data_IF_864446417635
#
_entry.id   IF_864446417635
#
_cell.length_a   1.000
_cell.length_b   1.000
_cell.length_c   1.000
_cell.angle_alpha   90.00
_cell.angle_beta   90.00
_cell.angle_gamma   90.00
#
_symmetry.space_group_name_H-M   'P 1'
#
loop_
_entity.id
_entity.type
_entity.pdbx_description
1 polymer ?
#
# COMPACT_ATOMS: atom_id res chain seq x y z
N UNK A 1 16.77 13.39 49.79
CA UNK A 1 17.30 12.77 48.82
C UNK A 1 17.57 11.90 48.01
N UNK A 2 16.21 10.74 47.94
CA UNK A 2 16.66 9.39 47.20
C UNK A 2 16.09 9.14 45.85
N UNK A 3 17.47 9.63 45.27
CA UNK A 3 17.23 8.81 43.88
C UNK A 3 16.89 7.45 43.21
N UNK A 4 15.73 7.23 43.13
CA UNK A 4 15.26 6.25 42.45
C UNK A 4 16.08 6.03 40.99
N UNK A 5 17.07 5.38 40.88
CA UNK A 5 17.26 4.27 39.68
C UNK A 5 16.37 3.91 38.76
N UNK A 6 16.23 4.12 37.84
CA UNK A 6 15.31 3.18 37.05
C UNK A 6 16.31 2.10 36.19
N UNK A 7 16.14 1.07 36.54
CA UNK A 7 16.38 0.09 36.30
C UNK A 7 16.22 -0.11 34.58
N UNK A 8 16.69 -0.55 33.45
CA UNK A 8 16.33 -1.16 32.23
C UNK A 8 15.51 -2.16 32.67
N UNK A 9 14.40 -1.28 32.21
CA UNK A 9 13.01 -2.76 32.24
C UNK A 9 13.37 -3.03 31.10
N UNK A 10 13.51 -4.54 31.78
CA UNK A 10 13.64 -5.79 30.69
C UNK A 10 11.96 -5.69 29.50
N UNK A 11 12.20 -5.31 28.37
CA UNK A 11 10.96 -5.02 27.74
C UNK A 11 10.60 -6.70 27.72
N UNK A 12 9.04 -7.28 28.34
CA UNK A 12 8.93 -8.50 28.06
C UNK A 12 8.30 -8.83 26.34
N UNK A 13 9.32 -10.34 26.25
CA UNK A 13 8.86 -10.66 24.78
C UNK A 13 7.34 -10.53 24.64
N UNK A 14 7.06 -10.08 23.45
CA UNK A 14 5.37 -10.31 22.99
C UNK A 14 5.18 -11.74 22.61
N UNK A 15 4.27 -12.41 23.87
CA UNK A 15 3.90 -13.88 23.78
C UNK A 15 3.58 -14.53 22.47
N UNK A 16 2.92 -13.84 21.38
CA UNK A 16 3.20 -14.72 20.25
C UNK A 16 3.93 -14.05 19.42
N UNK A 17 5.36 -14.29 19.63
CA UNK A 17 6.47 -13.82 18.41
C UNK A 17 7.08 -15.18 18.11
N UNK A 18 6.47 -16.35 18.46
CA UNK A 18 6.65 -17.97 17.76
C UNK A 18 5.28 -18.05 17.79
N UNK A 19 5.39 -19.11 16.52
CA UNK A 19 3.87 -19.43 16.27
C UNK A 19 3.30 -20.87 16.71
N UNK A 20 4.19 -21.26 17.91
CA UNK A 20 3.40 -22.83 18.97
C UNK A 20 3.01 -21.66 19.76
N UNK A 21 3.04 -20.41 20.41
CA UNK A 21 2.86 -19.78 20.80
C UNK A 21 1.51 -18.49 20.16
N UNK A 22 1.21 -18.71 19.32
CA UNK A 22 0.46 -17.98 18.08
C UNK A 22 -0.80 -17.55 19.07
N UNK A 23 -1.30 -16.23 18.80
CA UNK A 23 -2.17 -15.50 19.22
C UNK A 23 -4.12 -16.06 18.94
N UNK A 24 -4.59 -16.89 19.23
CA UNK A 24 -6.24 -17.15 18.70
C UNK A 24 -6.81 -15.60 18.89
N UNK A 25 -7.62 -15.30 17.91
CA UNK A 25 -8.10 -14.74 16.84
C UNK A 25 -9.82 -15.00 17.24
N UNK A 26 -10.73 -14.20 18.19
CA UNK A 26 -11.90 -14.32 18.13
C UNK A 26 -12.57 -13.73 17.00
N UNK A 27 -13.78 -13.90 16.17
CA UNK A 27 -14.69 -13.37 15.26
C UNK A 27 -14.91 -12.02 15.54
N UNK A 28 -14.73 -10.52 15.30
CA UNK A 28 -14.95 -9.81 15.79
C UNK A 28 -14.38 -9.17 16.40
N UNK A 29 -13.59 -9.92 17.33
CA UNK A 29 -12.96 -9.23 18.09
C UNK A 29 -11.25 -8.13 17.88
N UNK A 30 -11.56 -7.29 18.19
CA UNK A 30 -10.32 -6.54 18.14
C UNK A 30 -9.70 -7.08 18.98
N UNK A 31 -7.81 -7.13 18.92
CA UNK A 31 -6.37 -7.53 19.76
C UNK A 31 -5.39 -6.29 19.14
N UNK A 32 -5.03 -5.38 20.62
CA UNK A 32 -3.55 -4.76 20.13
C UNK A 32 -2.58 -5.74 20.06
N UNK A 33 -1.62 -5.35 19.29
CA UNK A 33 -0.28 -6.36 19.69
C UNK A 33 1.14 -5.16 19.03
N UNK A 34 2.32 -5.52 18.90
CA UNK A 34 3.43 -4.73 18.85
C UNK A 34 4.65 -5.89 18.43
N UNK A 35 5.46 -5.57 17.12
CA UNK A 35 5.96 -6.10 16.43
C UNK A 35 7.41 -5.47 17.70
N UNK A 36 7.38 -4.74 18.33
CA UNK A 36 8.68 -4.28 18.92
C UNK A 36 8.82 -5.41 19.85
N UNK A 37 10.58 -6.23 20.14
CA UNK A 37 11.56 -7.12 20.41
C UNK A 37 10.77 -8.54 20.66
N UNK A 38 10.09 -8.80 18.87
CA UNK A 38 10.02 -10.25 18.27
C UNK A 38 11.21 -10.10 17.65
N UNK A 39 10.72 -12.10 17.48
CA UNK A 39 12.09 -12.73 16.36
C UNK A 39 11.24 -13.52 15.46
N UNK A 40 12.21 -13.56 14.44
CA UNK A 40 11.69 -14.09 13.16
C UNK A 40 11.95 -16.18 13.30
N UNK A 41 11.01 -16.54 13.61
CA UNK A 41 11.34 -18.00 13.68
C UNK A 41 11.28 -19.14 12.68
N UNK A 42 12.63 -18.55 11.96
CA UNK A 42 13.50 -19.24 10.48
C UNK A 42 12.76 -20.51 9.84
N UNK A 43 12.56 -21.27 10.91
CA UNK A 43 12.38 -23.13 10.57
C UNK A 43 11.05 -22.82 10.21
N UNK A 44 9.75 -21.84 10.37
CA UNK A 44 8.69 -21.94 10.49
C UNK A 44 8.47 -20.90 9.32
N UNK A 45 9.10 -20.16 8.52
CA UNK A 45 8.66 -19.43 7.23
C UNK A 45 9.53 -20.52 6.14
N UNK A 46 9.02 -19.87 5.28
CA UNK A 46 9.80 -20.11 3.55
C UNK A 46 9.06 -18.70 3.09
N UNK A 47 10.35 -17.72 2.76
CA UNK A 47 10.42 -16.63 1.80
C UNK A 47 10.01 -16.75 0.41
N UNK A 48 10.68 -18.10 -0.29
CA UNK A 48 9.88 -18.30 -1.45
C UNK A 48 8.24 -18.60 -1.67
N UNK A 49 7.54 -18.76 -0.54
CA UNK A 49 5.99 -18.86 -0.58
C UNK A 49 5.69 -17.49 -0.79
N UNK A 50 6.35 -16.59 -0.06
CA UNK A 50 5.70 -14.91 -0.16
C UNK A 50 6.65 -14.09 -1.05
N UNK A 51 7.53 -14.32 -1.88
CA UNK A 51 8.45 -13.13 -2.95
C UNK A 51 8.99 -12.51 -2.06
N UNK A 52 8.88 -11.25 -2.86
CA UNK A 52 9.31 -10.14 -1.76
C UNK A 52 7.93 -9.41 -1.19
N UNK A 53 7.02 -10.31 -0.84
CA UNK A 53 5.78 -9.05 -0.48
C UNK A 53 5.85 -8.64 1.61
N UNK A 54 6.99 -9.77 1.84
CA UNK A 54 7.05 -9.72 3.55
C UNK A 54 8.85 -9.68 3.20
N UNK A 55 9.52 -9.21 4.30
CA UNK A 55 10.80 -10.20 4.42
C UNK A 55 10.74 -10.14 6.36
N UNK A 56 10.56 -11.21 6.95
CA UNK A 56 10.56 -11.72 7.87
C UNK A 56 11.69 -11.09 8.91
N UNK A 57 11.05 -10.08 9.58
CA UNK A 57 12.07 -9.61 10.79
C UNK A 57 12.30 -9.65 12.34
N UNK A 58 10.49 -9.51 12.48
CA UNK A 58 9.92 -9.86 13.54
C UNK A 58 7.99 -9.62 13.69
N UNK A 59 8.04 -10.80 13.46
CA UNK A 59 7.10 -12.04 13.07
C UNK A 59 5.97 -11.99 14.71
N UNK A 60 4.52 -11.41 14.23
CA UNK A 60 3.98 -12.00 15.05
C UNK A 60 2.57 -13.26 14.44
N UNK A 61 2.44 -14.32 15.09
CA UNK A 61 1.56 -15.42 14.66
C UNK A 61 0.54 -15.04 15.78
N UNK A 62 -0.46 -15.49 14.88
CA UNK A 62 -2.07 -15.90 15.30
C UNK A 62 -2.66 -16.70 14.32
N UNK A 63 -3.57 -17.19 14.97
CA UNK A 63 -4.48 -17.87 14.43
C UNK A 63 -6.08 -17.78 13.90
N UNK A 64 -6.78 -18.32 13.36
CA UNK A 64 -8.08 -17.66 13.33
C UNK A 64 -8.83 -18.90 12.90
N UNK A 65 -10.03 -19.54 12.92
CA UNK A 65 -10.79 -20.84 12.39
C UNK A 65 -12.33 -19.96 11.99
N UNK A 66 -12.52 -20.28 11.38
CA UNK A 66 -13.85 -19.11 10.90
C UNK A 66 -15.25 -20.15 11.25
N UNK A 67 -16.14 -19.90 12.04
CA UNK A 67 -17.31 -20.72 12.10
C UNK A 67 -17.95 -21.31 11.64
N UNK A 68 -17.92 -20.54 9.66
CA UNK A 68 -19.24 -20.77 8.87
C UNK A 68 -17.87 -20.62 7.63
N UNK A 69 -18.43 -21.34 6.08
CA UNK A 69 -17.37 -20.99 5.08
C UNK A 69 -17.78 -19.67 4.28
N UNK A 70 -17.25 -18.87 4.05
CA UNK A 70 -16.94 -17.24 3.11
C UNK A 70 -16.20 -16.39 3.26
N UNK A 71 -15.92 -15.53 2.99
CA UNK A 71 -15.71 -14.47 2.85
C UNK A 71 -15.26 -13.32 4.28
N UNK A 72 -14.13 -13.60 4.41
CA UNK A 72 -13.62 -12.43 6.02
C UNK A 72 -12.92 -11.31 5.63
N UNK A 73 -12.91 -10.25 6.44
CA UNK A 73 -12.00 -9.15 6.47
C UNK A 73 -11.08 -9.45 7.33
N UNK A 74 -9.50 -9.31 7.35
CA UNK A 74 -8.77 -9.45 8.02
C UNK A 74 -8.50 -7.45 8.71
N UNK A 75 -9.14 -6.76 9.25
CA UNK A 75 -8.69 -5.49 9.42
C UNK A 75 -7.75 -4.81 10.82
N UNK A 76 -6.38 -4.29 9.67
CA UNK A 76 -5.73 -3.71 10.41
C UNK A 76 -5.69 -2.35 10.66
N UNK A 77 -5.53 -1.80 11.93
CA UNK A 77 -5.60 -0.27 11.63
C UNK A 77 -4.91 -0.06 13.67
N UNK A 78 -5.19 1.47 13.55
CA UNK A 78 -4.72 2.02 15.01
C UNK A 78 -2.96 1.99 14.88
N UNK A 79 -2.33 1.65 13.00
CA UNK A 79 -0.91 1.61 13.71
C UNK A 79 0.02 2.72 14.18
N UNK A 80 0.85 2.06 14.21
CA UNK A 80 1.77 3.22 15.15
C UNK A 80 3.37 2.62 14.66
N UNK A 81 3.89 3.20 14.06
CA UNK A 81 5.14 2.57 13.99
C UNK A 81 6.27 3.48 13.76
N UNK A 82 7.45 3.18 13.76
CA UNK A 82 8.49 4.43 13.67
C UNK A 82 8.84 5.22 12.05
N UNK A 83 8.59 4.10 11.40
CA UNK A 83 8.43 4.81 9.68
C UNK A 83 7.47 4.58 9.48
N UNK A 84 7.22 4.91 7.65
CA UNK A 84 5.48 5.53 7.44
C UNK A 84 5.28 4.50 6.91
N UNK A 85 6.00 2.76 6.97
CA UNK A 85 5.79 1.87 5.70
C UNK A 85 4.67 1.04 6.75
N UNK A 86 4.44 0.91 7.97
CA UNK A 86 3.30 0.35 8.34
C UNK A 86 4.04 -1.43 8.52
N UNK A 87 2.88 -2.05 8.93
CA UNK A 87 3.02 -3.67 9.27
C UNK A 87 2.30 -4.48 7.57
N UNK A 88 3.34 -5.49 7.19
CA UNK A 88 3.10 -6.51 6.17
C UNK A 88 2.28 -7.50 6.82
N UNK A 89 1.49 -8.28 5.79
CA UNK A 89 -0.05 -9.42 6.17
C UNK A 89 0.90 -10.62 5.71
N UNK A 90 1.22 -11.70 6.30
CA UNK A 90 0.78 -13.03 5.01
C UNK A 90 -0.33 -13.61 6.12
N UNK A 91 -1.41 -13.80 5.10
CA UNK A 91 -2.45 -14.86 5.58
C UNK A 91 -2.23 -16.31 5.07
N UNK A 92 -2.36 -17.46 5.60
CA UNK A 92 -1.78 -19.04 5.12
C UNK A 92 -3.09 -19.90 5.80
N UNK A 93 -2.84 -21.01 5.01
CA UNK A 93 -2.99 -22.59 6.10
C UNK A 93 -1.97 -23.38 5.49
N UNK A 94 -2.06 -24.33 6.85
CA UNK A 94 -1.00 -25.49 6.57
C UNK A 94 -1.05 -25.69 8.38
N UNK A 95 -0.12 -26.90 8.28
CA UNK A 95 0.09 -27.54 9.74
C UNK A 95 1.46 -26.30 10.29
N UNK A 96 1.01 -25.48 11.67
CA UNK A 96 2.32 -24.90 12.21
C UNK A 96 3.62 -25.20 12.00
N UNK A 97 4.57 -24.62 12.13
CA UNK A 97 6.11 -24.79 11.63
C UNK A 97 6.18 -25.70 10.59
N UNK A 98 5.19 -26.15 9.93
CA UNK A 98 5.66 -27.07 8.57
C UNK A 98 5.75 -26.39 7.58
N UNK A 99 6.80 -25.52 7.18
CA UNK A 99 6.21 -25.02 5.47
C UNK A 99 6.25 -25.42 4.55
N UNK A 100 6.54 -26.80 4.25
CA UNK A 100 6.28 -27.82 3.02
C UNK A 100 4.19 -28.16 2.73
N UNK A 101 3.78 -27.07 4.15
CA UNK A 101 2.44 -27.74 3.89
C UNK A 101 1.55 -26.39 3.96
N UNK A 102 2.35 -25.35 3.58
CA UNK A 102 1.72 -23.74 3.67
C UNK A 102 1.03 -23.43 2.27
N UNK A 103 -0.20 -22.83 2.11
CA UNK A 103 -0.92 -22.35 0.82
C UNK A 103 -1.10 -20.97 1.86
N UNK A 104 -0.39 -19.88 1.33
CA UNK A 104 -0.39 -18.55 0.96
C UNK A 104 -1.83 -18.31 0.40
N UNK A 105 -2.64 -17.70 1.24
CA UNK A 105 -3.84 -17.17 0.79
C UNK A 105 -3.95 -15.65 0.19
N UNK A 106 -2.81 -15.01 1.37
CA UNK A 106 -2.86 -13.42 0.74
C UNK A 106 -1.19 -12.84 1.61
N UNK A 107 -0.95 -12.31 0.47
CA UNK A 107 0.08 -11.51 1.30
C UNK A 107 0.49 -9.72 0.91
N UNK A 108 0.32 -9.07 2.06
CA UNK A 108 0.16 -7.76 1.51
C UNK A 108 1.23 -6.77 2.44
N UNK A 109 2.04 -6.08 1.68
CA UNK A 109 3.06 -5.06 2.19
C UNK A 109 1.79 -3.27 1.68
N UNK A 110 1.73 -2.87 3.55
CA UNK A 110 1.04 -1.78 3.41
C UNK A 110 1.43 -0.95 2.66
N UNK A 111 2.96 -0.82 3.17
CA UNK A 111 3.34 0.56 2.79
C UNK A 111 2.87 2.19 3.25
N UNK A 112 2.26 2.39 3.89
CA UNK A 112 1.70 3.24 4.77
C UNK A 112 1.24 2.81 6.41
N UNK A 113 0.62 3.63 7.41
CA UNK A 113 -0.15 3.56 8.43
C UNK A 113 -1.75 3.51 8.34
N UNK A 114 -1.89 3.25 7.41
CA UNK A 114 -3.71 3.74 7.18
C UNK A 114 -4.18 2.41 7.64
N UNK A 115 -5.30 2.54 8.21
CA UNK A 115 -6.72 1.62 8.51
C UNK A 115 -6.78 0.73 7.68
N UNK A 116 -6.92 -0.64 7.43
CA UNK A 116 -6.59 -1.29 6.06
C UNK A 116 -7.48 -2.57 6.25
N UNK A 117 -8.12 -3.43 5.02
CA UNK A 117 -8.39 -4.39 5.46
C UNK A 117 -7.60 -5.38 3.88
N UNK A 118 -7.90 -6.90 4.43
CA UNK A 118 -7.46 -7.38 3.51
C UNK A 118 -8.29 -8.51 3.20
N UNK A 119 -9.22 -8.92 2.45
CA UNK A 119 -10.31 -10.10 2.30
C UNK A 119 -9.84 -11.11 1.94
N UNK A 120 -10.58 -12.14 2.93
CA UNK A 120 -10.02 -13.22 2.17
C UNK A 120 -10.77 -14.48 2.37
N UNK A 121 -10.84 -15.61 1.36
CA UNK A 121 -12.05 -16.44 1.35
C UNK A 121 -11.78 -17.80 2.05
N UNK A 122 -12.46 -17.89 3.29
CA UNK A 122 -12.15 -19.45 4.24
C UNK A 122 -13.04 -20.06 4.32
N UNK A 123 -12.58 -21.54 4.23
CA UNK A 123 -13.44 -22.36 4.94
C UNK A 123 -13.61 -22.86 6.34
N UNK A 124 -15.12 -23.02 6.32
CA UNK A 124 -15.44 -23.39 8.51
C UNK A 124 -14.47 -24.34 8.82
N UNK A 125 -14.46 -24.08 10.08
CA UNK A 125 -13.03 -24.87 10.89
C UNK A 125 -11.89 -25.17 10.57
N UNK A 126 -11.12 -24.90 9.31
CA UNK A 126 -10.07 -24.82 9.08
C UNK A 126 -9.33 -23.60 9.82
N UNK A 127 -8.12 -24.24 10.16
CA UNK A 127 -6.98 -23.20 10.87
C UNK A 127 -6.74 -22.43 10.10
N UNK A 128 -6.39 -21.09 10.16
CA UNK A 128 -5.44 -20.31 9.41
C UNK A 128 -4.65 -19.44 9.98
N UNK A 129 -3.42 -19.46 9.31
CA UNK A 129 -2.15 -18.92 10.27
C UNK A 129 -2.31 -17.44 9.46
N UNK A 130 -2.31 -16.16 10.78
CA UNK A 130 -1.84 -14.93 10.43
C UNK A 130 -0.25 -14.45 10.72
N UNK A 131 0.49 -14.22 9.80
CA UNK A 131 1.69 -13.84 10.35
C UNK A 131 1.91 -11.58 9.83
N UNK A 132 2.07 -11.10 11.36
CA UNK A 132 2.45 -10.01 10.94
C UNK A 132 3.75 -9.83 11.42
N UNK A 133 4.42 -8.41 10.76
CA UNK A 133 5.81 -8.26 10.14
C UNK A 133 6.06 -6.62 10.28
N UNK A 134 6.69 -5.98 11.46
CA UNK A 134 7.03 -4.46 11.09
C UNK A 134 8.05 -4.28 9.96
N UNK A 135 7.53 -3.41 8.70
CA UNK A 135 9.06 -3.13 7.48
C UNK A 135 9.86 -2.87 7.98
N UNK A 136 11.00 -4.05 7.08
CA UNK A 136 12.23 -3.49 7.62
C UNK A 136 12.74 -3.41 9.16
N UNK A 137 12.61 -4.37 9.93
CA UNK A 137 12.38 -4.29 11.34
C UNK A 137 12.11 -3.11 12.17
N UNK A 138 10.85 -2.73 11.78
CA UNK A 138 10.17 -1.49 12.21
C UNK A 138 9.21 -1.91 13.42
N UNK A 139 9.62 -1.30 14.31
CA UNK A 139 8.76 -1.44 15.76
C UNK A 139 6.93 -0.91 15.31
N UNK A 140 6.15 -1.30 15.25
CA UNK A 140 5.11 -1.17 15.38
C UNK A 140 4.12 -1.40 15.94
N UNK A 141 3.14 -0.85 17.62
CA UNK A 141 1.94 -1.11 17.64
C UNK A 141 0.55 -1.01 16.65
N UNK A 142 -0.52 -1.97 16.72
CA UNK A 142 -1.58 -1.78 15.81
C UNK A 142 -2.52 -2.89 16.49
N UNK A 143 -3.77 -2.58 16.13
CA UNK A 143 -4.21 -3.46 16.29
C UNK A 143 -5.03 -4.43 15.12
N UNK A 144 -5.28 -5.65 15.27
CA UNK A 144 -5.79 -6.70 14.18
C UNK A 144 -7.60 -7.40 14.36
N UNK A 145 -8.33 -7.16 13.39
CA UNK A 145 -9.50 -8.39 14.05
C UNK A 145 -9.72 -8.62 12.95
N UNK A 146 -9.98 -10.05 12.65
CA UNK A 146 -11.03 -10.73 12.04
C UNK A 146 -12.62 -10.69 12.14
N UNK A 147 -13.17 -10.76 11.00
CA UNK A 147 -14.70 -9.97 10.84
C UNK A 147 -15.08 -10.32 9.62
N UNK A 148 -16.94 -10.35 9.89
CA UNK A 148 -17.68 -10.26 8.46
C UNK A 148 -17.40 -9.27 8.14
N UNK A 149 -17.04 -7.83 8.03
CA UNK A 149 -17.06 -6.55 8.31
C UNK A 149 -15.93 -5.56 7.64
N UNK A 150 -15.55 -5.15 6.27
CA UNK A 150 -14.56 -4.75 6.25
C UNK A 150 -14.24 -3.26 7.04
N UNK A 151 -13.33 -2.58 7.44
CA UNK A 151 -13.16 -1.65 8.16
C UNK A 151 -11.63 -1.02 7.63
N UNK A 152 -11.75 0.30 7.53
CA UNK A 152 -10.56 1.22 6.58
C UNK A 152 -10.60 1.03 4.97
N UNK A 153 -9.69 0.93 4.48
CA UNK A 153 -9.65 1.22 3.35
C UNK A 153 -9.13 -0.37 2.61
N UNK A 154 -9.07 -0.90 0.89
CA UNK A 154 -8.77 -2.02 0.61
C UNK A 154 -7.19 -2.02 0.77
N UNK A 155 -6.11 -3.17 1.59
CA UNK A 155 -5.08 -3.08 1.21
C UNK A 155 -4.32 -3.34 0.10
N UNK A 156 -5.31 -4.39 -0.70
CA UNK A 156 -4.74 -4.35 -2.01
C UNK A 156 -5.44 -3.32 -2.97
N UNK A 157 -4.81 -2.27 -3.16
CA UNK A 157 -4.71 -1.41 -3.96
C UNK A 157 -5.51 -1.65 -5.57
N UNK A 158 -6.41 -1.38 -6.04
CA UNK A 158 -7.07 -2.06 -7.51
C UNK A 158 -6.39 -0.14 -8.31
N UNK A 159 -6.17 -0.81 -9.52
CA UNK A 159 -4.95 -0.34 -10.48
C UNK A 159 -5.37 1.11 -10.50
N UNK A 160 -4.28 1.82 -10.62
CA UNK A 160 -4.49 3.24 -10.36
C UNK A 160 -5.00 3.49 -12.22
N UNK A 161 -5.94 3.93 -12.21
CA UNK A 161 -6.65 5.08 -13.29
C UNK A 161 -5.31 5.38 -13.49
N UNK A 162 -5.02 5.74 -15.18
CA UNK A 162 -3.69 6.16 -15.39
C UNK A 162 -3.66 7.92 -14.48
N UNK A 163 -2.72 7.70 -13.75
CA UNK A 163 -2.21 9.11 -13.03
C UNK A 163 -2.40 10.08 -14.18
N UNK A 164 -3.13 10.97 -14.21
CA UNK A 164 -3.19 12.48 -14.50
C UNK A 164 -2.72 13.16 -13.19
N UNK A 165 -1.72 12.40 -13.18
CA UNK A 165 -0.46 14.26 -12.56
C UNK A 165 -0.64 15.18 -13.11
N UNK A 166 -1.79 16.14 -12.82
CA UNK A 166 -2.32 16.97 -13.32
C UNK A 166 -1.04 18.09 -13.18
N UNK A 167 -0.20 18.91 -13.96
CA UNK A 167 0.57 19.63 -13.58
C UNK A 167 -0.36 20.70 -13.15
N UNK A 168 -0.92 21.16 -11.98
CA UNK A 168 -1.16 21.87 -11.57
C UNK A 168 0.04 23.05 -11.20
N UNK A 169 -0.10 23.97 -12.18
CA UNK A 169 0.37 25.50 -11.46
C UNK A 169 -0.21 26.47 -10.39
N UNK A 170 -1.43 25.62 -10.27
CA UNK A 170 -2.29 25.85 -8.46
C UNK A 170 -2.16 24.99 -8.08
N UNK A 171 -1.72 25.53 -6.42
CA UNK A 171 -2.25 24.94 -5.54
C UNK A 171 -3.33 24.27 -4.83
N UNK A 172 -4.80 24.64 -6.08
CA UNK A 172 -5.57 23.98 -5.88
C UNK A 172 -6.53 23.04 -7.14
N UNK A 173 -6.60 21.70 -6.24
CA UNK A 173 -6.74 20.58 -6.88
C UNK A 173 -8.24 20.06 -7.17
N UNK A 174 -8.77 19.65 -8.58
CA UNK A 174 -9.74 19.41 -8.66
C UNK A 174 -10.21 17.51 -8.34
N UNK A 175 -10.38 16.96 -7.09
CA UNK A 175 -10.36 15.47 -7.39
C UNK A 175 -11.84 14.97 -7.76
N UNK A 176 -12.15 14.45 -8.81
CA UNK A 176 -13.09 14.43 -10.09
C UNK A 176 -12.97 12.63 -10.03
N UNK A 177 -14.05 12.25 -9.99
CA UNK A 177 -14.41 10.81 -10.20
C UNK A 177 -15.38 10.32 -10.77
N UNK A 178 -16.20 9.31 -11.04
CA UNK A 178 -17.43 8.76 -11.72
C UNK A 178 -17.04 7.82 -10.86
N UNK A 179 -18.80 7.50 -10.35
CA UNK A 179 -18.93 5.87 -9.78
C UNK A 179 -19.32 4.80 -10.32
N UNK A 180 -18.85 3.91 -10.56
CA UNK A 180 -19.39 2.51 -11.16
C UNK A 180 -21.08 2.23 -10.75
N UNK A 181 -21.04 1.51 -11.86
CA UNK A 181 -23.32 0.91 -11.22
C UNK A 181 -22.86 -0.04 -10.18
N UNK A 182 -21.84 -1.08 -10.34
CA UNK A 182 -21.80 -1.86 -8.86
C UNK A 182 -20.97 -1.69 -7.68
N UNK A 183 -21.20 -0.16 -7.31
CA UNK A 183 -21.06 0.77 -6.10
C UNK A 183 -22.24 1.44 -5.98
N UNK A 184 -23.10 1.72 -6.98
CA UNK A 184 -24.29 2.29 -6.50
C UNK A 184 -24.97 2.01 -5.16
N UNK A 185 -24.90 0.99 -4.48
CA UNK A 185 -25.86 1.06 -2.83
C UNK A 185 -24.64 1.84 -1.69
N UNK A 186 -23.25 2.56 -2.61
CA UNK A 186 -22.49 2.87 -1.36
C UNK A 186 -23.09 4.26 -1.12
N UNK A 187 -23.66 4.92 0.26
CA UNK A 187 -23.88 5.75 0.99
C UNK A 187 -23.19 7.10 0.57
N UNK A 188 -22.26 7.26 1.02
CA UNK A 188 -21.18 8.36 0.26
C UNK A 188 -19.74 7.67 0.16
N UNK A 189 -18.87 8.56 -0.51
CA UNK A 189 -17.14 8.31 -0.74
C UNK A 189 -16.37 9.45 -0.55
N UNK A 190 -15.78 8.55 0.36
CA UNK A 190 -14.83 9.20 1.61
C UNK A 190 -13.42 9.79 0.41
N UNK A 191 -12.87 11.16 0.28
CA UNK A 191 -11.66 11.95 0.00
C UNK A 191 -10.71 11.95 0.75
N UNK A 192 -9.74 11.07 0.36
CA UNK A 192 -8.77 11.08 1.71
C UNK A 192 -7.83 11.37 0.96
N UNK A 193 -6.79 12.24 1.76
CA UNK A 193 -5.67 13.09 1.58
C UNK A 193 -4.56 12.22 2.45
N UNK A 194 -3.17 12.16 1.75
CA UNK A 194 -1.81 11.38 2.38
C UNK A 194 -0.90 12.60 1.87
N UNK A 195 -0.39 12.98 2.91
CA UNK A 195 0.81 14.17 2.47
C UNK A 195 2.02 13.07 2.67
N UNK A 196 3.20 13.34 1.47
CA UNK A 196 3.70 12.87 1.34
C UNK A 196 4.82 12.01 2.31
N UNK A 197 5.03 12.76 3.47
CA UNK A 197 5.75 12.72 4.91
C UNK A 197 4.85 12.24 5.63
N UNK A 198 3.38 12.07 6.02
CA UNK A 198 2.20 11.61 6.30
C UNK A 198 2.13 10.22 6.56
N UNK A 199 2.40 9.70 7.95
CA UNK A 199 2.30 8.00 8.09
C UNK A 199 1.11 7.26 7.64
N UNK A 200 0.00 8.04 7.73
CA UNK A 200 -1.59 7.66 7.59
C UNK A 200 -2.59 9.20 6.58
N UNK A 201 -3.01 8.44 5.65
CA UNK A 201 -4.62 9.56 5.11
C UNK A 201 -5.32 10.64 5.95
N UNK A 202 -5.99 11.38 5.69
CA UNK A 202 -6.71 12.20 6.42
C UNK A 202 -7.71 12.03 5.43
N UNK A 203 -9.31 12.07 5.98
CA UNK A 203 -10.26 12.69 5.97
C UNK A 203 -10.16 13.78 5.50
N UNK A 204 -10.21 14.40 3.90
CA UNK A 204 -10.64 15.60 3.73
C UNK A 204 -12.36 15.87 3.69
N UNK A 205 -13.03 15.42 2.70
CA UNK A 205 -14.15 15.42 2.67
C UNK A 205 -14.85 13.71 2.51
N UNK A 206 -16.56 14.32 2.87
CA UNK A 206 -17.60 12.99 2.74
C UNK A 206 -18.48 13.25 1.89
N UNK A 207 -18.48 13.13 0.56
CA UNK A 207 -19.62 13.03 -0.36
C UNK A 207 -20.09 12.09 -0.04
N UNK A 208 -21.87 12.63 -0.47
CA UNK A 208 -23.23 11.60 -0.21
C UNK A 208 -23.25 11.57 -1.38
N UNK A 209 -23.41 9.95 -1.80
CA UNK A 209 -24.03 9.74 -3.33
C UNK A 209 -25.46 10.29 -3.69
N UNK A 210 -25.35 10.91 -4.23
CA UNK A 210 -26.30 11.79 -4.64
C UNK A 210 -27.46 11.02 -5.43
N UNK A 211 -29.03 10.94 -5.38
CA UNK A 211 -29.92 10.27 -5.95
C UNK A 211 -31.15 11.35 -6.70
N UNK A 212 -31.43 11.77 -7.68
CA UNK A 212 -32.51 12.46 -8.10
C UNK A 212 -33.87 11.76 -7.86
N UNK A 213 -35.02 12.11 -7.80
CA UNK A 213 -36.48 12.14 -7.87
C UNK A 213 -36.65 10.66 -8.98
N UNK A 214 -36.21 10.57 -9.66
CA UNK A 214 -36.15 9.04 -10.39
C UNK A 214 -35.42 8.04 -10.03
N UNK A 215 -34.43 8.02 -8.85
CA UNK A 215 -33.36 7.12 -8.64
C UNK A 215 -31.67 7.29 -9.20
N UNK A 216 -32.11 8.23 -10.35
CA UNK A 216 -30.72 8.37 -10.91
C UNK A 216 -29.76 8.98 -10.28
N UNK A 217 -28.46 8.40 -10.55
CA UNK A 217 -26.55 9.68 -9.96
C UNK A 217 -26.80 10.39 -10.61
N UNK A 218 -25.73 11.40 -10.69
CA UNK A 218 -24.79 12.01 -10.94
C UNK A 218 -23.11 11.51 -11.86
N UNK A 219 -23.30 11.82 -13.18
CA UNK A 219 -22.31 10.92 -13.48
C UNK A 219 -21.13 10.93 -13.28
N UNK A 220 -20.71 11.75 -12.65
CA UNK A 220 -19.63 12.49 -12.25
C UNK A 220 -19.54 13.35 -10.81
N UNK A 221 -18.82 13.12 -10.03
CA UNK A 221 -18.47 13.70 -8.60
C UNK A 221 -17.29 14.87 -8.28
N UNK A 222 -17.27 15.88 -8.36
CA UNK A 222 -15.66 16.55 -7.89
C UNK A 222 -15.79 17.91 -6.58
N UNK A 223 -14.51 17.21 -6.09
CA UNK A 223 -14.10 18.10 -4.88
C UNK A 223 -13.02 19.05 -4.95
N UNK A 224 -12.93 20.00 -4.53
CA UNK A 224 -11.86 20.96 -4.62
C UNK A 224 -10.80 20.67 -3.30
N UNK A 225 -9.74 21.01 -3.55
CA UNK A 225 -9.33 20.87 -2.28
C UNK A 225 -7.11 21.80 -2.43
N UNK A 226 -6.96 21.92 -1.02
CA UNK A 226 -5.88 22.87 -1.52
C UNK A 226 -4.52 22.18 -1.15
N UNK A 227 -3.38 21.78 -2.04
CA UNK A 227 -2.21 20.86 -1.42
C UNK A 227 -1.42 22.09 -0.52
N UNK A 228 -1.00 21.81 0.42
CA UNK A 228 0.17 21.96 1.23
C UNK A 228 1.07 21.50 0.41
N UNK A 229 1.51 20.33 -0.05
CA UNK A 229 2.65 19.67 -0.70
C UNK A 229 2.10 18.76 -1.59
N UNK A 230 3.19 18.02 -1.89
CA UNK A 230 2.65 16.54 -2.71
C UNK A 230 1.99 15.84 -1.72
N UNK A 231 0.78 14.86 -2.68
CA UNK A 231 -0.02 13.78 -1.71
C UNK A 231 -0.65 13.22 -2.57
N UNK A 232 -0.76 11.70 -2.24
CA UNK A 232 -1.99 10.62 -2.44
C UNK A 232 -3.07 11.14 -2.08
N UNK A 233 -3.96 11.19 -3.16
CA UNK A 233 -5.46 11.60 -2.94
C UNK A 233 -6.25 9.62 -2.81
N UNK A 234 -6.75 9.57 -2.34
CA UNK A 234 -7.86 8.36 -2.43
C UNK A 234 -9.05 8.50 -2.10
N UNK A 235 -10.15 8.47 -3.39
CA UNK A 235 -11.28 8.39 -3.30
C UNK A 235 -11.83 6.82 -3.04
N UNK A 236 -12.85 6.66 -1.63
CA UNK A 236 -13.39 5.31 -0.80
C UNK A 236 -14.56 5.22 -0.99
N UNK A 237 -15.44 3.99 -1.78
CA UNK A 237 -16.56 4.43 -1.76
C UNK A 237 -17.00 3.86 -0.21
N UNK A 238 -17.50 4.19 0.48
CA UNK A 238 -18.18 3.54 1.60
C UNK A 238 -18.85 2.21 1.33
N UNK A 239 -19.18 1.41 2.29
CA UNK A 239 -19.49 -0.19 2.47
C UNK A 239 -21.06 0.69 2.50
N UNK A 240 -21.50 -0.70 1.31
CA UNK A 240 -23.40 -0.39 1.60
C UNK A 240 -23.72 -0.90 2.74
N UNK A 241 -24.91 0.41 3.07
CA UNK A 241 -25.69 -0.32 4.19
C UNK A 241 -26.02 -1.83 5.04
N UNK A 242 -26.23 -2.72 3.77
CA UNK A 242 -26.57 -3.91 3.99
C UNK A 242 -25.24 -4.72 4.52
N UNK A 243 -24.32 -4.25 3.87
CA UNK A 243 -23.26 -4.72 4.13
C UNK A 243 -22.16 -6.03 3.16
N UNK A 244 -23.56 -5.68 1.79
CA UNK A 244 -23.17 -6.26 0.54
C UNK A 244 -22.11 -5.90 0.11
N UNK A 245 -21.23 -5.19 0.14
CA UNK A 245 -20.24 -4.48 -0.69
C UNK A 245 -19.30 -3.85 0.43
N UNK A 246 -18.06 -4.52 0.67
CA UNK A 246 -17.26 -3.54 1.52
C UNK A 246 -16.54 -2.26 0.83
N UNK A 247 -16.11 -1.40 1.62
CA UNK A 247 -15.45 -0.15 1.48
C UNK A 247 -14.93 -0.27 -0.13
N UNK A 248 -14.52 0.62 -1.19
CA UNK A 248 -14.00 0.06 -2.88
C UNK A 248 -13.32 0.81 -2.83
N UNK A 249 -12.07 1.16 -3.40
CA UNK A 249 -11.22 2.13 -3.72
C UNK A 249 -11.46 2.55 -5.22
N UNK A 250 -12.02 3.12 -5.32
CA UNK A 250 -12.70 4.25 -6.78
C UNK A 250 -11.67 4.81 -7.34
N UNK A 251 -10.53 5.28 -6.75
CA UNK A 251 -10.08 6.20 -7.39
C UNK A 251 -8.84 6.28 -6.26
N UNK A 252 -7.41 6.55 -6.95
CA UNK A 252 -6.17 7.01 -6.73
C UNK A 252 -5.10 7.74 -7.58
N UNK A 253 -4.78 8.45 -7.11
CA UNK A 253 -3.45 9.35 -7.80
C UNK A 253 -2.62 10.24 -6.88
N UNK A 254 -1.69 10.16 -7.68
CA UNK A 254 -0.43 11.31 -6.71
C UNK A 254 -0.80 12.70 -7.37
N UNK A 255 -0.36 13.58 -6.32
CA UNK A 255 -0.66 14.82 -6.72
C UNK A 255 0.63 15.85 -6.51
N UNK A 256 1.14 16.29 -7.30
CA UNK A 256 2.19 17.22 -6.75
C UNK A 256 1.85 18.68 -7.27
N UNK A 257 2.28 19.56 -6.89
CA UNK A 257 2.68 21.39 -7.27
C UNK A 257 4.54 21.31 -7.24
N UNK A 258 4.66 21.25 -8.36
CA UNK A 258 6.03 21.07 -8.82
C UNK A 258 6.68 21.74 -9.43
N UNK A 259 7.20 23.22 -9.63
CA UNK A 259 8.01 24.10 -10.84
C UNK A 259 8.91 23.14 -11.40
N UNK A 260 9.53 22.27 -10.52
CA UNK A 260 10.95 21.46 -11.12
C UNK A 260 10.17 19.81 -12.27
N UNK A 261 8.56 19.68 -12.15
CA UNK A 261 8.04 19.02 -13.36
C UNK A 261 8.36 19.38 -14.81
N UNK A 262 9.52 19.48 -15.33
CA UNK A 262 9.46 19.77 -16.80
C UNK A 262 8.31 18.89 -16.96
N UNK A 263 7.15 19.38 -18.14
CA UNK A 263 6.57 18.18 -19.12
C UNK A 263 7.60 17.61 -19.85
N UNK A 264 7.16 16.59 -20.28
CA UNK A 264 7.18 15.93 -21.81
C UNK A 264 7.78 17.19 -22.85
N UNK A 265 8.42 17.88 -22.40
CA UNK A 265 9.34 18.19 -23.78
C UNK A 265 9.77 17.25 -24.61
N UNK A 266 10.43 17.73 -26.13
CA UNK A 266 11.36 16.84 -26.91
C UNK A 266 12.23 16.18 -25.57
N UNK A 267 12.83 14.79 -25.42
CA UNK A 267 13.79 14.90 -24.59
C UNK A 267 15.35 15.34 -25.31
N UNK A 268 15.48 16.57 -24.61
CA UNK A 268 16.55 16.96 -24.69
C UNK A 268 17.98 16.03 -23.97
N UNK A 269 19.16 16.64 -25.00
CA UNK A 269 19.74 15.37 -25.18
C UNK A 269 21.19 15.44 -23.89
N UNK A 270 19.68 15.42 -22.54
CA UNK A 270 20.38 15.53 -21.13
C UNK A 270 20.87 14.30 -20.56
N UNK A 271 21.58 14.16 -19.16
CA UNK A 271 21.08 13.29 -18.33
C UNK A 271 20.43 12.20 -18.05
N UNK A 272 19.99 11.15 -18.22
CA UNK A 272 18.68 10.58 -18.13
C UNK A 272 18.52 9.27 -17.17
N UNK A 273 17.49 8.82 -16.47
CA UNK A 273 17.70 7.57 -15.87
C UNK A 273 16.98 6.51 -16.88
N UNK A 274 17.45 5.40 -17.09
CA UNK A 274 17.14 4.09 -17.93
C UNK A 274 16.68 3.23 -17.04
N UNK A 275 15.43 2.99 -16.88
CA UNK A 275 14.79 1.84 -16.52
C UNK A 275 14.47 0.82 -17.23
N UNK A 276 15.07 0.04 -16.39
CA UNK A 276 15.35 -1.25 -17.14
C UNK A 276 14.14 -2.40 -17.66
N UNK A 277 13.59 -2.06 -18.73
CA UNK A 277 12.36 -2.39 -19.26
C UNK A 277 12.34 -3.68 -19.96
N UNK A 278 13.53 -4.33 -19.78
CA UNK A 278 13.66 -5.48 -20.92
C UNK A 278 13.40 -6.47 -19.98
N UNK A 279 13.69 -6.23 -18.72
CA UNK A 279 13.23 -7.34 -17.12
C UNK A 279 11.48 -7.53 -17.37
N UNK A 280 11.05 -7.24 -17.70
CA UNK A 280 9.88 -7.25 -17.69
C UNK A 280 8.98 -8.20 -19.18
N UNK A 281 8.16 -8.32 -19.14
CA UNK A 281 7.06 -8.97 -20.24
C UNK A 281 6.90 -8.20 -21.41
N UNK A 282 6.69 -8.48 -22.24
CA UNK A 282 6.35 -7.47 -23.93
C UNK A 282 5.17 -7.51 -23.46
N UNK A 283 4.83 -6.37 -24.02
CA UNK A 283 3.06 -5.68 -23.77
C UNK A 283 2.52 -5.63 -22.47
N UNK A 284 3.23 -5.73 -21.69
CA UNK A 284 3.05 -5.59 -20.11
C UNK A 284 2.79 -4.18 -19.89
N UNK A 285 1.49 -3.90 -19.19
CA UNK A 285 1.08 -2.19 -18.60
C UNK A 285 1.93 -2.32 -17.12
N UNK A 286 3.27 -1.56 -17.33
CA UNK A 286 3.76 -1.21 -16.53
C UNK A 286 3.60 -0.07 -15.48
N UNK A 287 3.61 0.17 -14.80
CA UNK A 287 3.47 1.53 -13.51
C UNK A 287 4.21 1.62 -13.26
N UNK A 288 4.96 2.87 -13.45
CA UNK A 288 6.31 3.42 -12.13
C UNK A 288 6.74 4.18 -11.22
N UNK A 289 6.95 4.38 -10.40
CA UNK A 289 6.48 4.98 -9.14
C UNK A 289 8.13 5.42 -9.30
N UNK A 290 8.43 6.25 -9.03
CA UNK A 290 10.25 6.92 -8.79
C UNK A 290 9.91 8.02 -7.86
N UNK A 291 10.73 7.70 -6.45
CA UNK A 291 10.53 8.78 -5.24
C UNK A 291 12.32 8.77 -4.40
N UNK A 292 12.84 9.38 -3.89
CA UNK A 292 13.76 9.90 -3.58
C UNK A 292 13.84 9.00 -1.85
N UNK A 293 15.03 8.14 -2.05
CA UNK A 293 14.77 7.29 -0.80
C UNK A 293 15.10 7.93 0.53
N UNK A 294 15.75 8.89 0.85
CA UNK A 294 16.36 9.82 1.85
C UNK A 294 14.58 10.17 2.47
N UNK A 295 13.92 11.15 1.62
CA UNK A 295 12.64 12.13 1.82
C UNK A 295 11.47 11.09 1.74
N UNK A 296 11.11 10.21 0.98
CA UNK A 296 9.92 9.26 0.31
C UNK A 296 9.50 10.07 -0.72
N UNK A 297 10.21 11.40 -1.00
CA UNK A 297 9.74 12.52 -2.22
C UNK A 297 9.75 11.54 -3.71
N UNK A 298 7.87 11.51 -4.26
CA UNK A 298 7.48 11.18 -5.54
C UNK A 298 8.39 12.13 -6.38
N UNK A 299 9.20 11.81 -7.03
CA UNK A 299 10.04 12.88 -8.39
C UNK A 299 8.97 12.20 -9.53
N UNK A 300 8.88 10.99 -9.74
CA UNK A 300 7.64 10.94 -11.28
C UNK A 300 7.08 9.62 -10.97
N UNK A 301 6.00 9.56 -11.36
CA UNK A 301 4.40 8.98 -11.85
C UNK A 301 4.56 8.54 -12.96
N UNK A 302 4.55 7.04 -13.26
CA UNK A 302 4.65 6.96 -15.08
C UNK A 302 3.98 5.62 -15.18
N UNK A 303 2.86 6.02 -15.91
CA UNK A 303 2.31 4.44 -16.99
C UNK A 303 2.66 4.34 -17.94
N UNK A 304 3.46 3.14 -18.08
CA UNK A 304 3.56 2.45 -20.11
C UNK A 304 3.30 1.50 -19.96
N UNK A 305 3.56 0.91 -21.22
CA UNK A 305 2.99 -0.32 -22.16
C UNK A 305 4.96 -0.90 -22.56
N UNK A 306 5.24 -1.53 -22.13
CA UNK A 306 6.66 -2.33 -23.05
C UNK A 306 6.60 -2.47 -24.11
N UNK A 307 7.38 -2.00 -25.13
CA UNK A 307 7.04 -1.63 -26.53
C UNK A 307 8.82 -2.39 -26.88
N UNK A 308 9.05 -2.92 -27.13
CA UNK A 308 10.68 -2.98 -28.09
C UNK A 308 10.70 -2.36 -28.63
N UNK A 309 9.82 -1.55 -29.73
CA UNK A 309 10.62 -0.88 -30.64
C UNK A 309 10.75 0.63 -29.96
N UNK A 310 10.58 1.13 -29.19
CA UNK A 310 10.41 2.56 -28.02
C UNK A 310 11.87 2.13 -27.01
N UNK A 311 13.29 2.14 -27.58
CA UNK A 311 13.97 2.02 -26.51
C UNK A 311 14.11 3.36 -25.52
N UNK A 312 13.06 4.75 -25.59
CA UNK A 312 13.21 5.81 -25.20
C UNK A 312 11.75 5.74 -23.99
N UNK A 313 10.85 4.55 -24.09
CA UNK A 313 9.79 4.40 -23.21
C UNK A 313 10.34 4.59 -21.71
N UNK A 314 11.40 4.10 -21.55
CA UNK A 314 11.80 4.06 -20.27
C UNK A 314 12.90 5.11 -19.59
N UNK A 315 13.16 6.17 -20.74
CA UNK A 315 14.20 7.31 -20.55
C UNK A 315 13.77 8.53 -19.32
N UNK A 316 14.09 8.36 -18.44
CA UNK A 316 13.28 10.01 -17.65
C UNK A 316 14.86 11.34 -17.45
N UNK A 317 14.21 12.10 -17.65
CA UNK A 317 14.80 13.35 -17.83
C UNK A 317 15.39 13.41 -15.81
N UNK A 318 16.61 13.67 -15.77
CA UNK A 318 16.90 13.68 -14.39
C UNK A 318 17.75 15.44 -13.93
N UNK A 319 17.64 15.88 -15.09
CA UNK A 319 18.34 17.29 -14.58
C UNK A 319 17.67 17.95 -13.52
N UNK A 320 16.43 18.29 -13.13
CA UNK A 320 15.59 18.99 -12.18
C UNK A 320 15.96 17.80 -10.72
N UNK A 321 16.59 16.52 -10.74
CA UNK A 321 16.65 15.84 -9.65
C UNK A 321 18.28 16.22 -9.29
N UNK A 322 19.53 16.13 -10.40
CA UNK A 322 20.26 16.31 -9.85
C UNK A 322 20.64 17.75 -9.46
N UNK A 323 19.80 19.04 -9.64
CA UNK A 323 20.02 20.02 -9.57
C UNK A 323 19.51 20.06 -8.06
N UNK A 324 18.89 19.48 -7.71
CA UNK A 324 18.24 19.53 -6.06
C UNK A 324 19.08 18.23 -5.64
N UNK A 325 20.48 17.81 -5.87
CA UNK A 325 21.47 17.09 -5.46
C UNK A 325 20.84 15.54 -4.69
N UNK A 326 19.77 15.31 -5.66
CA UNK A 326 19.64 13.53 -5.22
C UNK A 326 20.48 12.79 -6.40
N UNK A 327 21.03 12.09 -5.62
CA UNK A 327 22.24 10.98 -5.97
C UNK A 327 21.77 9.43 -6.43
N UNK A 328 20.38 9.55 -5.83
CA UNK A 328 19.81 7.85 -6.09
C UNK A 328 18.35 8.01 -5.53
N UNK A 329 17.65 7.09 -6.84
CA UNK A 329 16.11 6.80 -6.54
C UNK A 329 15.60 5.59 -6.24
N UNK A 330 14.65 5.40 -5.57
CA UNK A 330 13.86 4.42 -5.41
C UNK A 330 12.58 4.18 -6.35
N UNK A 331 12.99 3.53 -7.13
CA UNK A 331 11.97 2.85 -8.44
C UNK A 331 10.99 1.25 -7.72
N UNK A 332 10.17 2.07 -7.40
CA UNK A 332 8.66 0.73 -7.67
C UNK A 332 8.25 -0.05 -9.45
N UNK A 333 8.42 -0.61 -9.94
CA UNK A 333 7.51 -0.99 -11.28
C UNK A 333 6.70 -1.81 -10.76
N UNK A 334 5.44 -1.91 -11.17
CA UNK A 334 4.36 -2.69 -10.81
C UNK A 334 4.28 -3.28 -12.11
N UNK A 335 4.66 -4.92 -12.49
CA UNK A 335 3.96 -5.24 -13.52
C UNK A 335 2.84 -6.05 -14.08
N UNK A 336 2.46 -5.62 -14.95
CA UNK A 336 1.02 -6.31 -15.69
C UNK A 336 1.00 -7.25 -16.84
N UNK A 337 1.34 -8.32 -16.82
CA UNK A 337 1.32 -8.96 -18.03
C UNK A 337 0.25 -9.52 -18.67
N UNK A 338 0.23 -9.29 -19.64
CA UNK A 338 -0.79 -9.76 -20.44
C UNK A 338 -1.57 -11.34 -19.53
N UNK A 339 -0.63 -12.27 -19.23
CA UNK A 339 -1.10 -13.21 -18.97
C UNK A 339 -0.31 -13.57 -17.85
N UNK A 340 -0.50 -14.09 -16.93
CA UNK A 340 0.42 -14.59 -15.11
C UNK A 340 -0.01 -13.52 -14.53
N UNK A 341 0.98 -13.40 -13.00
CA UNK A 341 0.32 -12.98 -12.15
C UNK A 341 0.92 -11.65 -12.27
N UNK A 342 0.76 -10.95 -11.21
CA UNK A 342 0.84 -9.35 -11.25
C UNK A 342 2.36 -8.89 -9.73
N UNK A 343 2.59 -8.28 -9.94
CA UNK A 343 4.06 -8.29 -8.82
C UNK A 343 4.67 -6.87 -9.20
N UNK A 344 5.42 -6.32 -8.44
CA UNK A 344 6.11 -5.14 -8.04
C UNK A 344 7.40 -5.31 -7.62
N UNK A 345 8.32 -4.78 -8.59
CA UNK A 345 9.88 -5.09 -8.00
C UNK A 345 10.48 -3.64 -7.83
N UNK A 346 10.92 -3.88 -6.39
CA UNK A 346 11.60 -2.39 -6.02
C UNK A 346 13.14 -1.97 -6.26
N UNK A 347 13.43 -1.15 -6.97
CA UNK A 347 14.73 -0.92 -7.52
C UNK A 347 15.28 0.22 -6.55
N UNK A 348 16.87 0.29 -6.54
CA UNK A 348 17.39 1.45 -6.08
C UNK A 348 18.22 1.56 -7.27
N UNK A 349 18.10 2.75 -8.04
CA UNK A 349 18.98 3.44 -9.13
C UNK A 349 19.71 4.59 -8.71
N UNK A 350 20.97 4.27 -8.94
CA UNK A 350 21.30 5.73 -9.26
C UNK A 350 21.38 6.80 -10.13
N UNK A 351 21.33 8.07 -9.73
CA UNK A 351 21.03 9.23 -11.02
C UNK A 351 22.03 9.04 -11.33
N UNK A 352 22.07 9.21 -13.09
CA UNK A 352 23.44 9.52 -13.58
C UNK A 352 23.88 11.24 -13.12
N UNK A 353 25.49 11.34 -13.23
CA UNK A 353 26.06 12.14 -12.92
C UNK A 353 25.79 13.35 -14.26
N UNK A 354 25.51 14.69 -14.03
CA UNK A 354 25.63 15.57 -14.86
C UNK A 354 27.12 15.19 -16.06
N UNK A 355 27.12 15.13 -17.38
CA UNK A 355 28.37 15.31 -18.26
C UNK A 355 29.18 16.50 -18.45
N UNK A 356 30.28 16.19 -17.74
CA UNK A 356 30.51 17.71 -17.32
C UNK A 356 30.83 18.28 -19.07
N UNK A 357 30.99 19.32 -19.12
CA UNK A 357 30.77 20.32 -20.08
C UNK A 357 32.15 20.16 -21.29
#
# INVERSE_FOLDING_TARGET
MVLAGRGPGALAQVANDNIENRRRLALNKTVTSSTAGCTVQRGCVDERLTGQCIQYHNDQWFEFIPPTAGRYFVNIGGQRCRDVRGVQLVVLTGQPCQPATYHVLSCTSLGTQDDVFVAVELQAGQPYLLDVDGYLQDFCTFTLQVSGWAVGVPAVLPLPAPAGALPATSRVVQVAWALPDSLAGAPSCRVLRREQRAFRSTERRRVPVARNSYGGRPAAYTVADTLPGPGLYQVVADAASDGASPPTLVKQFWVSYSQLNPMLGPLAAGPHLVLPLQNYPRKATLSVLITDPVSGRILLNKQLVNQLNDPKAGWIDTQSWQAAGIKKVEVAITCRPARGRFFTDHLLLAVPLPVAP
#
